data_IF_271601711721
#
_entry.id   IF_271601711721
#
_cell.length_a   1.000
_cell.length_b   1.000
_cell.length_c   1.000
_cell.angle_alpha   90.00
_cell.angle_beta   90.00
_cell.angle_gamma   90.00
#
_symmetry.space_group_name_H-M   'P 1'
#
loop_
_entity.id
_entity.type
_entity.pdbx_description
1 polymer ?
#
# COMPACT_ATOMS: atom_id res chain seq x y z
N UNK A 1 42.07 -12.66 31.43
CA UNK A 1 43.46 -13.51 31.98
C UNK A 1 43.45 -14.80 31.38
N UNK A 2 45.13 -15.16 31.55
CA UNK A 2 44.75 -16.49 30.88
C UNK A 2 46.02 -17.30 31.48
N UNK A 3 45.66 -19.02 31.95
CA UNK A 3 46.75 -19.78 32.80
C UNK A 3 47.56 -20.43 31.67
N UNK A 4 48.63 -19.96 32.02
CA UNK A 4 49.92 -20.89 31.64
C UNK A 4 50.58 -21.86 32.31
N UNK A 5 49.68 -22.69 32.92
CA UNK A 5 50.38 -23.90 34.01
C UNK A 5 50.02 -25.18 32.83
N UNK A 6 50.51 -26.21 32.80
CA UNK A 6 50.53 -27.24 32.13
C UNK A 6 49.64 -28.52 32.64
N UNK A 7 48.53 -28.80 31.84
CA UNK A 7 47.74 -30.09 32.45
C UNK A 7 48.52 -31.33 32.94
N UNK A 8 48.01 -32.20 33.59
CA UNK A 8 48.45 -33.49 33.48
C UNK A 8 49.32 -33.99 32.30
N UNK A 9 48.85 -34.15 31.56
CA UNK A 9 49.49 -34.55 30.07
C UNK A 9 50.12 -33.58 29.37
N UNK A 10 50.91 -32.31 30.55
CA UNK A 10 52.26 -31.52 29.88
C UNK A 10 51.51 -30.32 28.88
N UNK A 11 50.13 -30.29 28.89
CA UNK A 11 49.62 -29.68 27.31
C UNK A 11 49.40 -27.53 27.86
N UNK A 12 49.48 -26.94 27.05
CA UNK A 12 49.17 -25.61 27.90
C UNK A 12 47.74 -25.80 28.29
N UNK A 13 47.48 -25.11 29.61
CA UNK A 13 46.16 -24.64 29.86
C UNK A 13 45.16 -23.77 29.14
N UNK A 14 44.05 -24.07 28.47
CA UNK A 14 43.60 -23.17 27.75
C UNK A 14 42.68 -22.48 28.51
N UNK A 15 42.40 -22.13 29.73
CA UNK A 15 41.57 -21.40 31.20
C UNK A 15 41.35 -20.64 30.91
N UNK A 16 40.75 -19.74 30.55
CA UNK A 16 40.58 -18.12 29.72
C UNK A 16 39.23 -17.62 31.00
N UNK A 17 39.55 -16.48 31.42
CA UNK A 17 38.42 -15.98 32.58
C UNK A 17 38.92 -14.44 32.88
N UNK A 18 37.93 -13.67 33.29
CA UNK A 18 37.85 -12.05 33.54
C UNK A 18 37.96 -12.25 34.89
N UNK A 19 38.04 -12.90 36.06
CA UNK A 19 38.14 -12.92 37.33
C UNK A 19 39.30 -13.09 37.82
N UNK A 20 39.61 -12.41 38.96
CA UNK A 20 41.44 -13.10 39.46
C UNK A 20 41.31 -13.75 40.38
N UNK A 21 40.09 -13.88 41.16
CA UNK A 21 39.70 -15.14 42.13
C UNK A 21 39.50 -16.50 41.65
N UNK A 22 38.54 -16.19 40.07
CA UNK A 22 38.39 -17.38 39.71
C UNK A 22 39.52 -18.62 39.00
N UNK A 23 40.83 -17.65 38.63
CA UNK A 23 41.83 -18.16 38.12
C UNK A 23 42.25 -18.63 39.44
N UNK A 24 42.72 -18.03 40.69
CA UNK A 24 43.27 -18.30 41.55
C UNK A 24 42.83 -19.59 41.95
N UNK A 25 41.57 -20.09 42.01
CA UNK A 25 40.29 -21.12 42.30
C UNK A 25 41.06 -22.37 41.25
N UNK A 26 41.12 -21.90 40.29
CA UNK A 26 41.40 -23.12 38.75
C UNK A 26 42.84 -23.41 39.25
N UNK A 27 43.85 -22.32 39.61
CA UNK A 27 45.40 -22.74 39.35
C UNK A 27 45.47 -23.79 40.58
N UNK A 28 44.59 -23.30 41.81
CA UNK A 28 45.24 -24.52 43.32
C UNK A 28 44.40 -25.62 42.89
N UNK A 29 43.34 -25.60 41.70
CA UNK A 29 42.44 -27.04 41.92
C UNK A 29 42.65 -28.09 40.93
N UNK A 30 43.00 -27.18 39.75
CA UNK A 30 43.68 -28.00 38.42
C UNK A 30 45.23 -28.12 38.06
N UNK A 31 46.23 -27.32 39.36
CA UNK A 31 47.75 -27.19 38.89
C UNK A 31 48.20 -27.63 39.98
N UNK A 32 47.38 -27.65 41.40
CA UNK A 32 47.76 -27.65 42.87
C UNK A 32 48.59 -26.63 43.48
N UNK A 33 48.89 -25.35 42.26
CA UNK A 33 49.31 -23.95 43.13
C UNK A 33 48.79 -23.23 44.11
N UNK A 34 50.18 -23.47 44.58
CA UNK A 34 49.99 -22.80 46.33
C UNK A 34 50.63 -21.44 46.35
N UNK A 35 50.31 -20.37 46.81
CA UNK A 35 50.51 -18.93 46.83
C UNK A 35 51.65 -18.78 47.43
N UNK A 36 53.15 -18.86 47.42
CA UNK A 36 54.54 -18.35 48.59
C UNK A 36 53.91 -17.77 48.82
N UNK A 37 53.24 -16.47 49.05
CA UNK A 37 53.28 -15.64 49.87
C UNK A 37 52.56 -15.54 50.82
N UNK A 38 52.45 -15.46 51.84
CA UNK A 38 51.60 -15.65 53.24
C UNK A 38 51.67 -13.53 53.54
N UNK A 39 50.69 -13.15 53.37
CA UNK A 39 50.11 -11.50 53.92
C UNK A 39 49.98 -10.65 52.85
N UNK A 40 49.70 -9.44 53.44
CA UNK A 40 49.47 -8.38 52.19
C UNK A 40 50.37 -7.78 51.63
N UNK A 41 50.13 -7.39 50.04
CA UNK A 41 51.79 -7.47 49.22
C UNK A 41 52.17 -5.93 49.51
N UNK A 42 53.16 -5.94 49.43
CA UNK A 42 53.47 -4.65 49.64
C UNK A 42 53.22 -3.61 47.96
N UNK A 43 53.20 -2.82 47.79
CA UNK A 43 53.51 -2.15 46.97
C UNK A 43 54.43 -1.74 46.09
N UNK A 44 54.44 -2.43 44.86
CA UNK A 44 55.45 -2.17 43.96
C UNK A 44 56.52 -3.79 43.78
N UNK A 45 55.79 -4.51 44.15
CA UNK A 45 56.98 -5.72 43.90
C UNK A 45 56.02 -6.29 42.75
N UNK A 46 56.46 -6.72 41.68
CA UNK A 46 55.89 -7.89 40.44
C UNK A 46 55.61 -8.52 41.33
N UNK A 47 54.27 -9.28 40.53
CA UNK A 47 53.90 -10.61 41.42
C UNK A 47 54.33 -11.43 39.99
N UNK A 48 54.78 -12.71 40.60
CA UNK A 48 55.47 -13.87 39.52
C UNK A 48 54.27 -14.49 39.86
N UNK A 49 52.61 -14.50 38.87
CA UNK A 49 51.96 -15.29 39.05
C UNK A 49 51.79 -16.08 37.93
N UNK A 50 51.40 -17.46 37.86
CA UNK A 50 50.84 -18.62 36.99
C UNK A 50 50.06 -18.01 35.69
N UNK A 51 49.82 -16.91 35.44
CA UNK A 51 48.44 -16.81 34.60
C UNK A 51 49.18 -15.43 33.84
N UNK A 52 48.84 -14.74 32.40
CA UNK A 52 48.75 -13.74 31.55
C UNK A 52 47.81 -12.65 32.08
N UNK A 53 47.63 -11.42 32.51
CA UNK A 53 46.97 -10.13 32.56
C UNK A 53 46.82 -9.36 31.16
N UNK A 54 46.30 -8.68 31.11
CA UNK A 54 45.82 -8.03 30.11
C UNK A 54 45.63 -9.02 28.40
N UNK A 55 44.69 -9.87 28.87
CA UNK A 55 44.22 -11.08 27.46
C UNK A 55 42.88 -10.54 27.21
N UNK A 56 41.84 -10.22 26.47
CA UNK A 56 40.73 -9.71 26.06
C UNK A 56 39.58 -10.94 25.68
N UNK A 57 38.53 -11.65 26.07
CA UNK A 57 37.67 -12.70 26.62
C UNK A 57 36.82 -12.67 26.11
N UNK A 58 36.08 -13.52 25.33
CA UNK A 58 34.36 -13.34 24.98
C UNK A 58 33.96 -14.81 25.29
N UNK A 59 32.56 -14.82 25.32
CA UNK A 59 31.89 -16.27 25.52
C UNK A 59 30.85 -15.84 24.77
N UNK A 60 30.48 -17.36 23.98
CA UNK A 60 29.40 -17.33 23.64
C UNK A 60 27.57 -16.83 23.93
N UNK A 61 27.93 -17.84 25.28
CA UNK A 61 26.43 -18.30 26.15
C UNK A 61 27.23 -17.37 27.59
N UNK A 62 25.87 -16.80 28.40
CA UNK A 62 25.84 -16.33 29.62
C UNK A 62 25.96 -17.34 30.18
N UNK A 63 24.60 -18.51 30.12
CA UNK A 63 25.21 -19.91 30.75
C UNK A 63 24.96 -20.69 30.40
N UNK A 64 25.39 -22.09 30.67
CA UNK A 64 24.81 -23.50 30.19
C UNK A 64 26.22 -24.34 29.61
N UNK A 65 26.50 -25.46 29.06
CA UNK A 65 27.21 -25.89 28.34
C UNK A 65 27.83 -24.67 27.07
N UNK A 66 29.08 -24.39 27.09
CA UNK A 66 29.85 -23.87 26.00
C UNK A 66 29.75 -22.34 27.07
N UNK A 67 29.47 -21.66 27.70
CA UNK A 67 29.49 -20.93 28.65
C UNK A 67 31.05 -20.36 29.22
N UNK A 68 31.98 -21.18 27.99
CA UNK A 68 33.67 -20.71 27.95
C UNK A 68 34.01 -19.95 27.68
N UNK A 69 35.22 -18.89 28.25
CA UNK A 69 35.40 -17.72 28.13
C UNK A 69 36.51 -18.56 26.90
N UNK A 70 36.97 -17.82 25.78
CA UNK A 70 38.04 -18.06 25.03
C UNK A 70 38.46 -16.01 24.33
N UNK A 71 39.71 -16.61 24.50
CA UNK A 71 40.87 -15.15 23.53
C UNK A 71 40.45 -14.59 22.55
N UNK A 72 40.15 -13.55 22.39
CA UNK A 72 40.06 -12.63 21.28
C UNK A 72 41.24 -11.91 20.54
N UNK A 73 41.26 -11.32 19.81
CA UNK A 73 41.77 -10.07 19.23
C UNK A 73 41.48 -8.87 19.90
N UNK A 74 42.09 -8.12 20.30
CA UNK A 74 41.51 -6.83 20.32
C UNK A 74 41.31 -6.31 18.84
N UNK A 75 40.41 -5.82 18.84
CA UNK A 75 40.00 -4.91 16.98
C UNK A 75 41.03 -4.23 16.78
N UNK A 76 41.94 -4.44 15.63
CA UNK A 76 42.58 -3.41 15.32
C UNK A 76 41.72 -2.47 14.91
N UNK A 77 42.43 -1.44 14.98
CA UNK A 77 41.69 -0.29 14.80
C UNK A 77 41.51 0.04 13.17
N UNK A 78 40.55 0.02 12.45
CA UNK A 78 40.21 -0.13 11.05
C UNK A 78 40.89 0.54 10.43
N UNK A 79 40.95 0.85 9.29
CA UNK A 79 41.52 2.12 8.51
C UNK A 79 40.38 2.74 8.36
N UNK A 80 40.17 3.75 8.47
CA UNK A 80 39.42 5.25 8.64
C UNK A 80 38.45 4.77 7.56
N UNK A 81 37.54 4.59 6.96
CA UNK A 81 36.99 4.40 6.40
C UNK A 81 36.89 6.08 5.79
N UNK A 82 37.06 6.46 4.48
CA UNK A 82 37.82 7.76 3.65
C UNK A 82 36.17 8.26 4.07
N UNK A 83 36.01 9.32 4.94
CA UNK A 83 35.32 10.54 5.27
C UNK A 83 34.71 11.51 4.35
N UNK A 84 34.94 10.78 3.04
CA UNK A 84 34.07 11.66 2.11
C UNK A 84 32.47 12.39 2.77
N UNK A 85 32.49 13.27 3.02
CA UNK A 85 30.68 13.93 3.64
C UNK A 85 29.75 13.36 2.20
N UNK A 86 29.57 11.68 2.60
CA UNK A 86 28.55 11.77 1.43
C UNK A 86 27.26 12.54 2.13
N UNK A 87 26.41 13.22 1.58
CA UNK A 87 25.25 13.21 2.30
C UNK A 87 24.33 12.39 1.99
N UNK A 88 24.26 11.58 3.26
CA UNK A 88 23.13 10.21 3.36
C UNK A 88 21.90 11.06 3.39
N UNK A 89 21.37 12.46 3.72
CA UNK A 89 20.21 12.75 3.66
C UNK A 89 20.02 13.65 2.07
N UNK A 90 20.66 13.46 1.10
CA UNK A 90 20.72 13.82 0.14
C UNK A 90 20.43 12.73 -0.75
N UNK A 91 21.00 11.70 0.05
CA UNK A 91 20.70 10.55 -0.89
C UNK A 91 19.54 9.15 -0.18
N UNK A 92 19.22 9.62 0.55
CA UNK A 92 17.71 9.24 1.68
C UNK A 92 16.57 10.24 0.75
N UNK A 93 16.65 11.69 0.55
CA UNK A 93 15.87 12.51 -0.09
C UNK A 93 15.83 12.06 -1.63
N UNK A 94 16.53 11.33 -2.34
CA UNK A 94 16.53 10.83 -3.92
C UNK A 94 16.15 9.60 -4.09
N UNK A 95 16.29 8.66 -2.99
CA UNK A 95 15.77 7.13 -2.60
C UNK A 95 14.36 7.76 -2.67
N UNK A 96 14.07 8.35 -1.85
CA UNK A 96 12.43 8.70 -1.57
C UNK A 96 12.02 9.19 -2.54
N UNK A 97 12.66 10.03 -3.59
CA UNK A 97 11.84 10.69 -4.67
C UNK A 97 11.55 9.36 -5.32
N UNK A 98 12.82 8.60 -5.94
CA UNK A 98 12.85 7.50 -6.67
C UNK A 98 11.58 6.69 -6.60
N UNK A 99 11.99 6.43 -5.14
CA UNK A 99 10.52 5.06 -4.97
C UNK A 99 8.85 5.96 -5.17
N UNK A 100 8.81 7.18 -4.98
CA UNK A 100 7.89 7.45 -4.94
C UNK A 100 7.24 8.04 -6.38
N UNK A 101 8.18 7.84 -7.55
CA UNK A 101 7.90 7.95 -8.90
C UNK A 101 7.63 6.32 -9.40
N UNK A 102 8.58 5.81 -8.74
CA UNK A 102 8.49 4.02 -9.05
C UNK A 102 6.93 3.60 -8.29
N UNK A 103 6.77 4.25 -7.58
CA UNK A 103 5.07 3.96 -7.04
C UNK A 103 3.97 4.63 -7.84
N UNK A 104 4.01 5.82 -8.05
CA UNK A 104 3.19 6.22 -9.07
C UNK A 104 3.41 5.68 -10.22
N UNK A 105 4.32 5.31 -10.72
CA UNK A 105 4.15 4.93 -12.19
C UNK A 105 3.56 3.26 -12.10
N UNK A 106 3.97 2.86 -11.26
CA UNK A 106 3.12 1.21 -10.67
C UNK A 106 1.56 1.89 -10.46
N UNK A 107 1.17 2.39 -9.96
CA UNK A 107 -0.09 2.91 -9.89
C UNK A 107 -1.09 4.06 -10.64
N UNK A 108 0.09 4.19 -12.01
CA UNK A 108 -0.80 4.85 -13.41
C UNK A 108 -1.00 3.43 -14.05
N UNK A 109 -0.39 2.07 -13.66
CA UNK A 109 -1.15 1.07 -14.33
C UNK A 109 -2.46 0.18 -13.31
N UNK A 110 -3.44 -0.31 -14.52
CA UNK A 110 -3.87 -0.78 -13.84
C UNK A 110 -4.23 -2.29 -14.22
N UNK A 111 -3.36 -2.93 -12.81
CA UNK A 111 -2.97 -4.25 -12.59
C UNK A 111 -4.39 -5.01 -12.06
N UNK A 112 -4.08 -6.90 -11.47
CA UNK A 112 -5.19 -7.09 -11.07
C UNK A 112 -4.82 -6.93 -9.55
N UNK A 113 -6.01 -6.80 -8.55
CA UNK A 113 -6.01 -6.59 -7.42
C UNK A 113 -4.75 -7.70 -6.55
N UNK A 114 -3.96 -7.03 -5.72
CA UNK A 114 -2.78 -7.66 -4.95
C UNK A 114 -3.57 -8.92 -4.47
N UNK A 115 -2.71 -10.51 -4.68
CA UNK A 115 -3.11 -11.67 -4.52
C UNK A 115 -4.17 -12.60 -2.85
N UNK A 116 -3.33 -11.04 -2.23
CA UNK A 116 -4.19 -10.87 -1.18
C UNK A 116 -5.64 -10.68 -0.45
N UNK A 117 -6.13 -10.15 -1.80
CA UNK A 117 -7.83 -9.85 -1.84
C UNK A 117 -8.12 -10.75 -3.28
N UNK A 118 -9.06 -12.05 -2.93
CA UNK A 118 -9.15 -12.92 -3.93
C UNK A 118 -9.36 -12.28 -5.23
N UNK A 119 -8.70 -13.18 -6.10
CA UNK A 119 -8.94 -12.84 -7.68
C UNK A 119 -10.17 -12.46 -8.02
N UNK A 120 -10.64 -11.52 -8.25
CA UNK A 120 -12.13 -11.33 -8.80
C UNK A 120 -12.55 -12.12 -9.90
N UNK A 121 -12.98 -13.35 -9.25
CA UNK A 121 -13.02 -14.80 -10.74
C UNK A 121 -13.99 -13.87 -11.99
N UNK A 122 -14.43 -13.37 -11.79
CA UNK A 122 -15.57 -11.96 -12.85
C UNK A 122 -15.19 -10.88 -13.33
N UNK A 123 -13.89 -10.80 -13.23
CA UNK A 123 -12.68 -9.51 -13.55
C UNK A 123 -11.97 -10.50 -14.24
N UNK A 124 -11.61 -10.99 -13.78
CA UNK A 124 -10.69 -12.34 -14.98
C UNK A 124 -11.44 -12.56 -15.98
N UNK A 125 -12.96 -13.09 -15.53
CA UNK A 125 -13.32 -14.27 -17.07
C UNK A 125 -13.55 -12.84 -17.91
N UNK A 126 -13.94 -11.57 -17.45
CA UNK A 126 -14.62 -10.77 -18.67
C UNK A 126 -13.05 -9.59 -19.02
N UNK A 127 -12.02 -9.95 -18.41
CA UNK A 127 -11.05 -9.48 -19.19
C UNK A 127 -10.79 -8.07 -19.20
N UNK A 128 -11.42 -7.09 -18.14
CA UNK A 128 -11.45 -6.00 -17.87
C UNK A 128 -10.19 -5.56 -17.34
N UNK A 129 -9.49 -5.99 -16.93
CA UNK A 129 -7.67 -5.75 -16.78
C UNK A 129 -6.88 -5.69 -17.77
N UNK A 130 -7.01 -6.91 -18.33
CA UNK A 130 -6.15 -6.89 -19.92
C UNK A 130 -6.80 -5.29 -21.20
N UNK A 131 -8.03 -5.23 -20.96
CA UNK A 131 -9.09 -3.93 -21.38
C UNK A 131 -8.25 -2.86 -21.32
N UNK A 132 -7.96 -2.64 -20.08
CA UNK A 132 -7.46 -0.67 -18.91
C UNK A 132 -6.17 -0.82 -18.69
N UNK A 133 -5.64 -1.96 -18.70
CA UNK A 133 -4.37 -2.17 -18.42
C UNK A 133 -3.33 -1.07 -19.27
N UNK A 134 -3.90 -0.95 -20.45
CA UNK A 134 -3.05 0.10 -21.70
C UNK A 134 -3.88 1.32 -21.10
N UNK A 135 -4.46 2.03 -20.43
CA UNK A 135 -5.01 3.20 -19.89
C UNK A 135 -4.07 3.27 -18.99
N UNK A 136 -3.55 4.77 -19.17
CA UNK A 136 -3.34 5.58 -17.68
C UNK A 136 -4.64 5.48 -16.61
N UNK A 137 -4.40 4.80 -15.24
CA UNK A 137 -5.09 5.01 -14.31
C UNK A 137 -5.87 6.23 -14.05
N UNK A 138 -4.80 7.50 -14.19
CA UNK A 138 -4.84 8.94 -13.60
C UNK A 138 -6.26 9.32 -14.94
N UNK A 139 -5.86 9.51 -16.31
CA UNK A 139 -6.46 9.82 -17.27
C UNK A 139 -8.10 8.86 -16.99
N UNK A 140 -8.22 8.16 -17.19
CA UNK A 140 -9.87 7.29 -16.83
C UNK A 140 -10.26 8.01 -15.49
N UNK A 141 -9.36 8.06 -14.43
CA UNK A 141 -9.82 9.15 -13.07
C UNK A 141 -10.39 10.45 -13.52
N UNK A 142 -9.72 11.04 -14.54
CA UNK A 142 -10.01 12.09 -14.72
C UNK A 142 -11.84 11.91 -15.62
N UNK A 143 -11.72 11.12 -16.04
CA UNK A 143 -13.02 10.84 -17.20
C UNK A 143 -13.90 10.48 -16.21
N UNK A 144 -13.91 9.93 -15.22
CA UNK A 144 -15.46 9.81 -14.54
C UNK A 144 -15.42 10.48 -13.26
N UNK A 145 -14.27 11.43 -13.48
CA UNK A 145 -14.13 12.75 -11.81
C UNK A 145 -15.51 13.40 -12.00
N UNK A 146 -16.15 14.01 -10.36
CA UNK A 146 -16.99 15.08 -11.02
C UNK A 146 -17.01 16.17 -11.29
N UNK A 147 -18.21 16.40 -11.74
CA UNK A 147 -18.48 17.26 -12.59
C UNK A 147 -17.66 18.79 -12.67
N UNK A 148 -17.29 19.46 -12.85
CA UNK A 148 -16.62 20.50 -12.76
C UNK A 148 -17.53 22.20 -13.38
N UNK A 149 -17.28 23.26 -13.04
CA UNK A 149 -18.20 24.01 -13.73
C UNK A 149 -18.45 24.65 -14.47
N UNK A 150 -17.03 24.65 -15.35
CA UNK A 150 -16.54 24.76 -16.57
C UNK A 150 -17.54 23.99 -17.74
N UNK A 151 -18.53 22.86 -16.72
CA UNK A 151 -18.98 21.68 -17.91
C UNK A 151 -20.20 22.13 -17.40
N UNK A 152 -21.05 23.04 -18.39
CA UNK A 152 -22.64 23.15 -18.17
C UNK A 152 -23.63 22.01 -18.54
N UNK A 153 -22.84 21.29 -20.12
CA UNK A 153 -23.71 20.45 -20.27
C UNK A 153 -23.65 18.96 -19.68
N UNK A 154 -22.45 18.50 -18.79
CA UNK A 154 -22.50 17.56 -18.38
C UNK A 154 -23.39 17.45 -17.14
N UNK A 155 -23.15 19.04 -16.29
CA UNK A 155 -24.67 19.70 -15.19
C UNK A 155 -25.53 19.31 -15.71
N UNK A 156 -25.88 19.64 -16.53
CA UNK A 156 -27.57 19.48 -17.23
C UNK A 156 -27.66 17.79 -17.33
N UNK A 157 -26.17 17.64 -18.20
CA UNK A 157 -27.10 15.99 -17.70
C UNK A 157 -27.04 15.02 -16.75
N UNK A 158 -26.01 15.13 -16.10
CA UNK A 158 -26.40 14.70 -14.23
C UNK A 158 -27.90 15.01 -13.74
N UNK A 159 -27.79 16.30 -13.87
CA UNK A 159 -29.35 17.08 -13.22
C UNK A 159 -30.72 16.16 -13.98
N UNK A 160 -30.34 16.09 -14.94
CA UNK A 160 -31.66 15.57 -15.60
C UNK A 160 -31.77 13.71 -15.24
N UNK A 161 -30.46 13.64 -15.29
CA UNK A 161 -30.38 11.62 -14.66
C UNK A 161 -30.96 11.61 -13.28
N UNK A 162 -30.40 12.70 -12.20
CA UNK A 162 -30.92 12.77 -11.35
C UNK A 162 -32.37 13.08 -11.10
N UNK A 163 -33.41 13.32 -11.96
CA UNK A 163 -34.35 14.56 -12.06
C UNK A 163 -35.41 12.49 -12.40
N UNK A 164 -34.64 12.03 -13.76
CA UNK A 164 -35.32 9.90 -14.17
C UNK A 164 -35.08 9.65 -13.68
N UNK A 165 -33.85 9.45 -12.14
CA UNK A 165 -34.38 8.54 -11.17
C UNK A 165 -35.13 8.87 -10.16
N UNK A 166 -35.24 9.80 -9.72
CA UNK A 166 -36.64 10.46 -8.91
C UNK A 166 -37.91 9.94 -9.38
N UNK A 167 -38.00 10.57 -11.62
CA UNK A 167 -39.63 9.52 -11.30
C UNK A 167 -39.17 7.82 -11.43
N UNK A 168 -38.28 7.40 -12.46
CA UNK A 168 -38.65 6.12 -11.99
C UNK A 168 -38.56 5.56 -11.04
N UNK A 169 -38.14 6.12 -9.64
CA UNK A 169 -39.07 5.73 -8.13
C UNK A 169 -39.80 5.89 -7.79
N UNK A 170 -40.67 6.81 -8.05
CA UNK A 170 -42.19 7.36 -7.65
C UNK A 170 -43.17 6.25 -9.41
N UNK A 171 -42.19 6.21 -10.14
CA UNK A 171 -43.57 4.98 -10.39
C UNK A 171 -43.52 3.47 -10.62
N UNK A 172 -42.58 2.94 -10.30
CA UNK A 172 -41.78 1.93 -9.62
C UNK A 172 -42.39 1.29 -8.18
N UNK A 173 -43.76 1.70 -8.20
CA UNK A 173 -44.65 1.74 -7.22
C UNK A 173 -45.88 1.29 -7.23
N UNK A 174 -46.37 -0.27 -6.81
CA UNK A 174 -47.41 -1.06 -6.68
C UNK A 174 -48.69 0.27 -7.12
N UNK A 175 -49.21 1.31 -6.39
CA UNK A 175 -50.03 1.91 -6.62
C UNK A 175 -49.98 2.67 -8.39
N UNK A 176 -48.64 2.57 -8.81
CA UNK A 176 -49.00 3.30 -10.44
C UNK A 176 -49.16 2.29 -11.23
N UNK A 177 -48.03 1.16 -11.25
CA UNK A 177 -47.37 0.55 -12.45
C UNK A 177 -48.60 -1.24 -12.32
N UNK A 178 -49.44 -1.21 -11.21
CA UNK A 178 -49.73 -2.53 -10.67
C UNK A 178 -48.94 -3.70 -10.24
N UNK A 179 -49.27 -4.96 -9.07
CA UNK A 179 -48.63 -5.54 -8.75
C UNK A 179 -47.46 -6.93 -10.04
N UNK A 180 -48.06 -7.13 -11.06
CA UNK A 180 -47.97 -8.04 -12.38
C UNK A 180 -47.02 -7.13 -13.10
N UNK A 181 -46.70 -6.24 -13.23
CA UNK A 181 -45.45 -5.15 -13.59
C UNK A 181 -44.23 -5.39 -12.37
N UNK A 182 -44.46 -5.17 -11.29
CA UNK A 182 -43.32 -5.36 -10.32
C UNK A 182 -42.94 -6.88 -10.11
N UNK A 183 -44.13 -7.65 -9.97
CA UNK A 183 -43.40 -8.87 -10.23
C UNK A 183 -42.15 -9.43 -11.59
N UNK A 184 -42.89 -8.62 -12.88
CA UNK A 184 -42.10 -9.07 -13.74
C UNK A 184 -40.60 -8.07 -14.16
N UNK A 185 -40.60 -6.81 -13.14
CA UNK A 185 -39.35 -6.09 -13.11
C UNK A 185 -38.28 -6.90 -12.28
N UNK A 186 -39.26 -7.06 -10.96
CA UNK A 186 -37.88 -8.19 -10.36
C UNK A 186 -37.18 -9.45 -10.78
N UNK A 187 -37.79 -10.02 -11.77
CA UNK A 187 -37.79 -10.86 -12.39
C UNK A 187 -35.98 -11.14 -13.14
N UNK A 188 -35.42 -12.18 -12.78
CA UNK A 188 -33.64 -12.02 -12.77
C UNK A 188 -33.61 -13.57 -13.57
N UNK A 189 -34.40 -14.41 -14.32
CA UNK A 189 -34.53 -15.30 -14.58
C UNK A 189 -36.05 -15.37 -15.43
N UNK A 190 -35.73 -15.86 -17.15
CA UNK A 190 -36.42 -15.94 -17.95
C UNK A 190 -37.85 -16.78 -17.27
N UNK A 191 -36.96 -17.99 -16.95
CA UNK A 191 -37.67 -19.45 -16.62
C UNK A 191 -37.92 -19.54 -15.15
N UNK A 192 -37.65 -18.19 -14.12
CA UNK A 192 -37.79 -18.65 -12.92
C UNK A 192 -38.88 -17.69 -12.66
N UNK A 193 -40.28 -18.05 -11.74
CA UNK A 193 -40.75 -17.26 -10.90
C UNK A 193 -40.02 -16.41 -10.06
N UNK A 194 -40.38 -14.92 -9.75
CA UNK A 194 -40.22 -14.36 -8.56
C UNK A 194 -41.09 -14.65 -7.22
N UNK A 195 -40.74 -14.59 -6.24
CA UNK A 195 -41.56 -14.86 -5.16
C UNK A 195 -42.27 -13.68 -4.35
N UNK A 196 -41.02 -12.27 -4.74
CA UNK A 196 -41.66 -11.05 -4.02
C UNK A 196 -41.77 -10.24 -5.34
N UNK A 197 -42.54 -9.18 -5.77
CA UNK A 197 -42.50 -7.76 -6.21
C UNK A 197 -41.03 -7.08 -5.98
N UNK A 198 -40.87 -6.31 -6.88
CA UNK A 198 -39.87 -5.35 -6.92
C UNK A 198 -40.32 -4.25 -5.93
N UNK A 199 -39.52 -4.01 -5.11
CA UNK A 199 -39.58 -2.84 -3.93
C UNK A 199 -38.15 -1.93 -4.46
N UNK A 200 -39.05 -0.31 -4.99
CA UNK A 200 -38.33 0.47 -5.27
C UNK A 200 -37.88 1.12 -4.17
N UNK A 201 -38.65 1.37 -2.92
CA UNK A 201 -37.69 1.79 -1.85
C UNK A 201 -36.24 1.14 -1.67
N UNK A 202 -35.68 2.45 -1.55
CA UNK A 202 -34.07 1.70 -0.95
C UNK A 202 -33.96 2.95 -0.23
N UNK A 203 -32.61 2.64 0.46
CA UNK A 203 -31.82 3.71 1.25
C UNK A 203 -31.85 4.84 0.50
N UNK A 204 -31.79 6.42 1.01
CA UNK A 204 -31.59 7.40 0.12
C UNK A 204 -29.70 7.74 -0.13
N UNK A 205 -29.32 6.46 0.74
CA UNK A 205 -27.78 6.65 0.74
C UNK A 205 -27.58 5.59 -0.22
N UNK A 206 -27.88 4.91 -0.28
CA UNK A 206 -27.93 3.48 -1.28
C UNK A 206 -28.16 4.45 -2.81
N UNK A 207 -29.68 4.47 -2.99
CA UNK A 207 -29.80 5.56 -4.12
C UNK A 207 -28.45 6.26 -4.63
N UNK A 208 -28.16 7.58 -3.89
CA UNK A 208 -27.36 8.25 -3.84
C UNK A 208 -26.36 7.90 -5.04
N UNK A 209 -25.47 6.38 -4.29
CA UNK A 209 -24.58 5.91 -4.55
C UNK A 209 -23.97 5.47 -5.75
N UNK A 210 -25.66 4.51 -5.76
CA UNK A 210 -25.87 3.58 -7.36
C UNK A 210 -26.30 4.87 -8.49
N UNK A 211 -26.89 5.56 -8.03
CA UNK A 211 -27.14 6.76 -9.08
C UNK A 211 -25.28 7.36 -9.70
N UNK A 212 -24.76 7.64 -8.70
CA UNK A 212 -23.32 8.31 -9.00
C UNK A 212 -22.38 7.04 -9.80
N UNK A 213 -22.33 6.12 -9.30
CA UNK A 213 -22.05 4.81 -10.37
C UNK A 213 -22.61 5.20 -11.67
N UNK A 214 -23.73 5.47 -11.95
CA UNK A 214 -24.46 5.65 -13.55
C UNK A 214 -24.03 7.19 -13.81
N UNK A 215 -23.83 7.68 -13.44
CA UNK A 215 -23.17 8.81 -13.40
C UNK A 215 -21.98 9.10 -13.95
N UNK A 216 -20.95 8.37 -13.16
CA UNK A 216 -19.90 7.99 -13.51
C UNK A 216 -19.58 7.39 -15.18
N UNK A 217 -20.33 6.36 -15.56
CA UNK A 217 -20.63 6.39 -16.86
C UNK A 217 -20.87 7.30 -17.71
N UNK A 218 -22.07 8.19 -17.18
CA UNK A 218 -22.56 8.94 -18.22
C UNK A 218 -21.28 9.72 -18.35
N UNK A 219 -20.36 10.46 -17.42
CA UNK A 219 -19.23 10.94 -17.61
C UNK A 219 -18.18 11.02 -18.54
N UNK A 220 -18.46 9.46 -17.88
CA UNK A 220 -17.08 8.55 -19.02
C UNK A 220 -17.47 8.66 -20.07
N UNK A 221 -18.49 8.16 -20.80
CA UNK A 221 -18.68 8.08 -22.49
C UNK A 221 -18.80 9.76 -23.03
N UNK A 222 -19.47 10.75 -22.03
CA UNK A 222 -19.65 12.15 -22.81
C UNK A 222 -17.94 12.94 -23.00
N UNK A 223 -17.08 12.18 -21.99
CA UNK A 223 -15.76 12.98 -21.81
C UNK A 223 -15.00 12.48 -22.45
N UNK A 224 -15.03 11.09 -22.98
CA UNK A 224 -14.40 10.41 -23.76
C UNK A 224 -14.84 10.58 -25.69
N UNK A 225 -15.73 11.05 -25.58
CA UNK A 225 -16.02 12.44 -27.09
C UNK A 225 -14.85 13.06 -27.83
N UNK A 226 -14.00 13.56 -26.37
CA UNK A 226 -13.29 14.94 -26.75
C UNK A 226 -11.88 14.67 -27.08
N UNK A 227 -11.97 13.25 -26.14
CA UNK A 227 -10.22 12.83 -26.29
C UNK A 227 -9.87 12.14 -27.99
N UNK A 228 -8.86 12.16 -28.25
CA UNK A 228 -7.83 11.90 -29.34
C UNK A 228 -8.03 10.18 -29.58
N UNK A 229 -8.39 10.02 -31.15
CA UNK A 229 -9.15 8.74 -30.99
C UNK A 229 -7.70 7.56 -30.23
N UNK A 230 -6.23 7.81 -30.25
CA UNK A 230 -5.43 7.10 -30.26
C UNK A 230 -5.72 6.66 -28.68
N UNK A 231 -6.26 8.20 -27.46
CA UNK A 231 -6.18 8.10 -25.82
C UNK A 231 -7.66 7.24 -25.86
N UNK A 232 -8.60 7.20 -26.93
CA UNK A 232 -9.72 7.29 -26.15
C UNK A 232 -10.02 5.33 -25.65
N UNK A 233 -10.82 5.33 -24.96
CA UNK A 233 -10.76 3.78 -24.27
C UNK A 233 -11.78 3.32 -25.31
N UNK A 234 -11.09 2.22 -25.52
CA UNK A 234 -11.80 1.17 -26.67
C UNK A 234 -13.17 0.21 -26.53
N UNK A 235 -13.77 1.43 -25.87
CA UNK A 235 -15.61 0.94 -25.99
C UNK A 235 -16.02 1.22 -27.55
N UNK A 236 -17.33 0.07 -28.02
CA UNK A 236 -18.06 0.30 -29.37
C UNK A 236 -19.58 0.69 -28.50
N UNK A 237 -20.09 1.97 -29.25
CA UNK A 237 -21.15 1.88 -29.14
C UNK A 237 -22.11 1.24 -30.46
N UNK A 238 -23.24 0.56 -30.01
CA UNK A 238 -24.16 0.13 -30.97
C UNK A 238 -24.76 1.11 -32.03
N UNK A 239 -25.33 1.49 -33.21
CA UNK A 239 -25.24 2.70 -34.05
C UNK A 239 -27.16 2.69 -32.65
N UNK A 240 -27.26 2.44 -32.64
CA UNK A 240 -29.20 2.54 -31.85
C UNK A 240 -28.67 3.24 -30.41
N UNK A 241 -27.12 2.71 -29.73
CA UNK A 241 -27.17 3.72 -28.81
C UNK A 241 -26.44 5.09 -29.12
N UNK A 242 -25.45 5.24 -30.26
CA UNK A 242 -24.66 6.58 -31.00
C UNK A 242 -25.71 7.16 -31.00
N UNK A 243 -26.96 6.85 -31.70
CA UNK A 243 -27.86 7.65 -32.30
C UNK A 243 -28.38 8.57 -30.90
N UNK A 244 -28.80 7.41 -29.94
CA UNK A 244 -29.27 8.33 -28.71
C UNK A 244 -28.74 8.98 -27.60
N UNK A 245 -27.93 8.34 -27.84
CA UNK A 245 -26.43 9.86 -27.37
C UNK A 245 -26.57 10.92 -27.74
N UNK A 246 -26.18 10.95 -29.37
CA UNK A 246 -26.19 12.28 -29.72
C UNK A 246 -27.56 13.18 -29.87
N UNK A 247 -28.75 12.44 -29.91
CA UNK A 247 -30.02 13.05 -29.69
C UNK A 247 -29.92 13.78 -28.13
N UNK A 248 -29.45 13.13 -27.16
CA UNK A 248 -29.66 13.81 -25.65
C UNK A 248 -28.34 14.76 -25.69
N UNK A 249 -27.04 14.79 -26.31
CA UNK A 249 -26.14 16.01 -26.91
C UNK A 249 -26.63 17.11 -27.14
N UNK A 250 -27.48 16.73 -28.20
CA UNK A 250 -27.77 17.83 -29.11
C UNK A 250 -29.04 18.71 -28.03
N UNK A 251 -30.13 17.74 -27.62
CA UNK A 251 -30.70 18.02 -26.85
C UNK A 251 -30.91 19.04 -25.76
N UNK A 252 -29.20 18.84 -24.80
CA UNK A 252 -28.74 19.39 -24.02
C UNK A 252 -27.92 20.65 -24.29
N UNK A 253 -27.17 20.81 -25.64
CA UNK A 253 -26.84 21.97 -26.74
C UNK A 253 -27.67 22.72 -26.32
N UNK A 254 -28.93 22.39 -26.83
CA UNK A 254 -29.90 23.23 -27.61
C UNK A 254 -30.49 24.35 -26.11
N UNK A 255 -30.37 23.32 -24.47
CA UNK A 255 -30.67 23.54 -23.55
C UNK A 255 -29.50 24.89 -22.54
N UNK A 256 -28.09 24.25 -23.33
CA UNK A 256 -27.46 25.24 -22.39
C UNK A 256 -26.97 26.80 -23.47
N UNK A 257 -27.49 26.27 -24.52
CA UNK A 257 -28.11 28.07 -25.36
C UNK A 257 -29.04 28.63 -25.44
N UNK A 258 -30.32 28.04 -25.12
CA UNK A 258 -31.09 28.83 -24.54
C UNK A 258 -31.05 29.78 -23.10
N UNK A 259 -30.15 28.89 -22.02
CA UNK A 259 -29.99 29.42 -20.51
C UNK A 259 -29.31 30.35 -20.95
N UNK A 260 -28.14 30.55 -21.95
CA UNK A 260 -27.24 31.68 -22.09
C UNK A 260 -27.91 32.82 -22.88
N UNK A 261 -28.62 32.39 -23.69
CA UNK A 261 -29.50 33.81 -24.29
C UNK A 261 -29.80 34.57 -23.34
N UNK A 262 -31.42 33.78 -22.27
CA UNK A 262 -31.72 34.48 -21.40
C UNK A 262 -31.60 35.05 -20.26
N UNK A 263 -30.01 34.57 -20.02
CA UNK A 263 -28.76 35.85 -18.98
C UNK A 263 -28.21 36.85 -19.65
N UNK A 264 -28.00 36.40 -20.97
CA UNK A 264 -27.47 37.69 -21.55
C UNK A 264 -28.51 38.99 -21.57
N UNK A 265 -29.84 38.38 -22.21
CA UNK A 265 -31.04 39.44 -21.94
C UNK A 265 -31.50 40.27 -20.60
N UNK A 266 -30.83 39.67 -19.65
CA UNK A 266 -31.05 40.12 -18.56
C UNK A 266 -30.01 41.13 -17.62
N UNK A 267 -29.18 41.05 -18.06
CA UNK A 267 -27.82 42.00 -17.90
C UNK A 267 -27.75 42.51 -18.89
N UNK A 268 -28.53 43.04 -19.70
CA UNK A 268 -28.69 43.81 -20.73
C UNK A 268 -29.86 45.10 -20.83
N UNK A 269 -30.57 44.58 -19.91
CA UNK A 269 -31.82 45.41 -19.02
C UNK A 269 -31.40 46.19 -18.02
N UNK A 270 -30.39 46.32 -17.20
CA UNK A 270 -29.26 46.84 -16.13
C UNK A 270 -29.20 47.64 -16.55
#
# INVERSE_FOLDING_TARGET
MQCQLHDEAQRPCRFVICNEDEIRKHCRKKHGWENKQKGRPKAGTEQDFPWRTGVHCQHFFVRGPGAQFFEVHAAEPSPAMPSGDVDLEAIKNELGRVMKQAAEEEHRQITEPEEAREPNSWLCRVGWVDHLGHFDRKALGELVAPVKEDEPELQILCTAFDWLIQDAQYHAVRKVVGLEALFEANKKEVNKETQMPFNSWMDITTVKTYTDVCKQLLRYIFRSKDVEPEKRPAYELTESQQMCIEDVWTSIEELVWWKEEQMGDSESRE
#
